data_IF_607563788737
#
_entry.id   IF_607563788737
#
_cell.length_a   1.000
_cell.length_b   1.000
_cell.length_c   1.000
_cell.angle_alpha   90.00
_cell.angle_beta   90.00
_cell.angle_gamma   90.00
#
_symmetry.space_group_name_H-M   'P 1'
#
loop_
_entity.id
_entity.type
_entity.pdbx_description
1 polymer ?
#
# COMPACT_ATOMS: atom_id res chain seq x y z
N UNK A 1 15.06 -6.69 6.95
CA UNK A 1 14.07 -7.48 7.92
C UNK A 1 14.03 -8.36 7.30
N UNK A 2 14.21 -9.54 8.38
CA UNK A 2 13.43 -10.83 7.34
C UNK A 2 11.63 -10.71 7.39
N UNK A 3 11.43 -11.67 6.71
CA UNK A 3 9.96 -11.41 5.82
C UNK A 3 8.70 -11.85 6.93
N UNK A 4 9.03 -12.46 7.66
CA UNK A 4 8.29 -13.00 9.07
C UNK A 4 8.16 -11.74 10.34
N UNK A 5 9.41 -11.70 10.65
CA UNK A 5 9.43 -9.91 11.09
C UNK A 5 8.22 -9.47 10.75
N UNK A 6 8.77 -9.04 9.49
CA UNK A 6 7.42 -8.06 9.02
C UNK A 6 6.11 -8.21 8.82
N UNK A 7 6.18 -9.17 8.78
CA UNK A 7 4.46 -9.31 9.07
C UNK A 7 3.87 -9.88 10.41
N UNK A 8 4.77 -10.04 11.12
CA UNK A 8 4.09 -9.96 13.00
C UNK A 8 4.29 -8.19 12.95
N UNK A 9 5.28 -7.11 12.45
CA UNK A 9 5.24 -5.71 12.61
C UNK A 9 4.18 -5.38 12.07
N UNK A 10 3.64 -5.77 10.93
CA UNK A 10 2.42 -5.68 10.50
C UNK A 10 0.81 -5.78 11.34
N UNK A 11 1.30 -6.70 11.87
CA UNK A 11 0.00 -7.28 12.21
C UNK A 11 0.18 -6.42 13.89
N UNK A 12 0.94 -6.01 14.62
CA UNK A 12 1.09 -5.54 15.39
C UNK A 12 0.91 -4.10 15.28
N UNK A 13 1.11 -3.17 14.59
CA UNK A 13 0.67 -2.34 14.10
C UNK A 13 -0.76 -2.17 13.94
N UNK A 14 -1.24 -2.84 12.87
CA UNK A 14 -2.96 -3.11 12.71
C UNK A 14 -3.72 -3.20 13.73
N UNK A 15 -3.52 -3.94 14.61
CA UNK A 15 -4.32 -4.14 16.38
C UNK A 15 -4.13 -2.39 16.76
N UNK A 16 -2.32 -2.06 17.24
CA UNK A 16 -2.21 -0.64 17.81
C UNK A 16 -3.28 0.48 16.87
N UNK A 17 -3.65 0.24 16.27
CA UNK A 17 -4.03 1.54 15.27
C UNK A 17 -3.39 2.37 14.65
N UNK A 18 -2.17 1.48 14.39
CA UNK A 18 -1.11 2.79 14.13
C UNK A 18 -0.65 2.33 12.28
N UNK A 19 -1.48 1.92 11.97
CA UNK A 19 -2.13 1.57 10.53
C UNK A 19 -2.67 3.06 9.86
N UNK A 20 -2.23 2.94 8.05
CA UNK A 20 -2.96 4.54 7.48
C UNK A 20 -4.46 4.06 7.25
N UNK A 21 -5.08 4.82 7.60
CA UNK A 21 -6.70 5.21 6.73
C UNK A 21 -6.22 4.72 5.40
N UNK A 22 -7.66 3.84 4.76
CA UNK A 22 -7.82 3.70 3.17
C UNK A 22 -7.44 4.88 2.32
N UNK A 23 -7.74 5.95 2.82
CA UNK A 23 -7.49 7.35 2.03
C UNK A 23 -5.88 7.66 2.03
N UNK A 24 -5.39 8.03 3.80
CA UNK A 24 -4.20 7.94 3.66
C UNK A 24 -3.07 7.05 2.66
N UNK A 25 -3.43 6.14 2.99
CA UNK A 25 -2.69 5.11 1.98
C UNK A 25 -2.16 5.31 0.67
N UNK A 26 -4.22 5.36 0.13
CA UNK A 26 -3.36 5.38 -1.08
C UNK A 26 -3.08 7.21 -1.73
N UNK A 27 -3.12 7.93 -0.49
CA UNK A 27 -2.47 9.24 -0.80
C UNK A 27 -0.77 9.31 -0.41
N UNK A 28 -0.16 8.21 0.32
CA UNK A 28 1.06 7.84 0.21
C UNK A 28 1.45 7.19 -0.75
N UNK A 29 0.83 6.06 -1.13
CA UNK A 29 1.14 5.22 -2.35
C UNK A 29 1.71 6.31 -3.64
N UNK A 30 0.14 7.03 -4.29
CA UNK A 30 0.65 8.57 -5.02
C UNK A 30 2.05 9.24 -4.76
N UNK A 31 2.78 9.74 -3.34
CA UNK A 31 3.70 10.23 -2.66
C UNK A 31 4.93 9.55 -3.50
N UNK A 32 4.58 8.22 -2.96
CA UNK A 32 5.56 7.04 -3.22
C UNK A 32 6.19 6.84 -4.95
N UNK A 33 5.11 6.80 -5.67
CA UNK A 33 5.10 6.97 -7.17
C UNK A 33 5.71 8.31 -7.68
N UNK A 34 5.30 9.81 -7.56
CA UNK A 34 5.89 10.55 -7.65
C UNK A 34 7.68 10.88 -7.12
N UNK A 35 8.17 9.62 -6.33
CA UNK A 35 9.28 9.82 -5.88
C UNK A 35 10.26 8.79 -6.28
N UNK A 36 9.27 7.72 -7.58
CA UNK A 36 10.08 6.93 -8.20
C UNK A 36 11.38 7.85 -8.99
N UNK A 37 12.48 7.02 -9.12
CA UNK A 37 13.69 7.42 -10.43
C UNK A 37 13.08 6.66 -11.73
N UNK A 38 12.48 8.04 -12.69
CA UNK A 38 12.47 8.07 -14.10
C UNK A 38 13.18 7.07 -14.73
N UNK A 39 14.75 7.47 -14.46
CA UNK A 39 15.73 6.70 -15.19
C UNK A 39 15.88 5.09 -14.41
N UNK A 40 15.56 4.94 -13.65
CA UNK A 40 15.64 3.52 -13.26
C UNK A 40 15.10 1.96 -13.95
N UNK A 41 15.79 1.32 -14.61
CA UNK A 41 14.99 0.31 -15.40
C UNK A 41 14.18 -0.49 -14.56
N UNK A 42 14.08 -0.22 -13.18
CA UNK A 42 12.65 -0.88 -12.68
C UNK A 42 12.03 0.17 -12.49
N UNK A 43 11.49 1.65 -13.39
CA UNK A 43 10.78 2.27 -12.44
C UNK A 43 9.24 1.56 -13.08
N UNK A 44 8.64 1.55 -14.10
CA UNK A 44 8.06 0.77 -14.44
C UNK A 44 7.05 -0.59 -14.18
N UNK A 45 7.81 -1.31 -13.20
CA UNK A 45 7.68 -2.45 -12.15
C UNK A 45 7.01 -1.85 -10.95
N UNK A 46 8.18 -0.90 -10.64
CA UNK A 46 8.01 -0.39 -8.98
C UNK A 46 6.73 0.16 -9.46
N UNK A 47 6.47 1.37 -10.02
CA UNK A 47 5.04 1.87 -9.84
C UNK A 47 3.50 1.13 -10.38
N UNK A 48 4.33 0.44 -11.08
CA UNK A 48 2.85 -0.82 -11.43
C UNK A 48 2.63 -1.44 -10.10
N UNK A 49 3.77 -1.72 -8.99
CA UNK A 49 3.36 -2.54 -7.99
C UNK A 49 2.67 -1.70 -6.62
N UNK A 50 2.88 -0.71 -6.94
CA UNK A 50 2.36 0.40 -5.88
C UNK A 50 0.82 0.74 -6.22
N UNK A 51 0.36 0.40 -7.98
CA UNK A 51 -0.54 0.73 -8.46
C UNK A 51 -1.66 -0.16 -7.74
N UNK A 52 -1.20 -1.43 -7.91
CA UNK A 52 -1.93 -2.89 -7.56
C UNK A 52 -2.15 -2.70 -6.41
N UNK A 53 -1.20 -2.59 -5.15
CA UNK A 53 -1.61 -2.33 -3.86
C UNK A 53 -2.93 -1.19 -3.46
N UNK A 54 -2.44 -0.01 -4.14
CA UNK A 54 -3.69 0.96 -3.96
C UNK A 54 -5.45 0.51 -5.04
N UNK A 55 -5.00 -0.35 -5.54
CA UNK A 55 -6.20 -0.81 -6.24
C UNK A 55 -6.52 -2.08 -5.45
N UNK A 56 -5.81 -2.55 -4.42
CA UNK A 56 -6.32 -3.64 -3.40
C UNK A 56 -7.31 -2.99 -2.44
N UNK A 57 -6.40 -1.59 -2.16
CA UNK A 57 -6.89 -0.78 -0.55
C UNK A 57 -8.52 -0.67 -0.73
N UNK A 58 -8.40 0.25 -2.28
CA UNK A 58 -9.46 0.42 -2.75
C UNK A 58 -10.81 -0.42 -2.73
N UNK A 59 -10.38 -1.61 -3.59
CA UNK A 59 -11.33 -2.59 -3.46
C UNK A 59 -11.17 -3.18 -1.79
N UNK A 60 -11.26 -3.41 -1.34
CA UNK A 60 -11.54 -3.61 0.32
C UNK A 60 -11.87 -2.45 1.06
N UNK A 61 -11.80 -1.00 0.93
CA UNK A 61 -12.72 -0.22 1.26
C UNK A 61 -14.25 -0.25 0.55
N UNK A 62 -13.99 -0.19 -0.89
CA UNK A 62 -15.59 -0.38 -1.41
C UNK A 62 -16.33 -1.89 -0.89
N UNK A 63 -15.47 -3.02 -0.86
CA UNK A 63 -16.28 -3.97 -0.06
C UNK A 63 -17.05 -3.45 1.41
N UNK A 64 -16.59 -2.84 2.01
CA UNK A 64 -16.59 -2.60 3.21
C UNK A 64 -17.85 -1.76 3.22
N UNK A 65 -18.44 -0.91 2.64
CA UNK A 65 -19.02 0.22 2.06
C UNK A 65 -20.81 -0.76 1.28
N UNK A 66 -20.02 -1.52 0.09
CA UNK A 66 -21.09 -2.06 -0.72
C UNK A 66 -20.76 -3.43 -0.63
N UNK A 67 -20.56 -4.83 -0.17
CA UNK A 67 -20.46 -5.81 -0.37
C UNK A 67 -21.28 -5.97 -1.78
N UNK A 68 -20.45 -7.00 -2.54
CA UNK A 68 -20.76 -7.73 -4.19
C UNK A 68 -21.33 -9.10 -3.69
#
# INVERSE_FOLDING_TARGET
MEKTKALVTVIEMARAGLGFTPADALDHIAALIAQEDAQSPFHDRRVEELLRLGACIWSLRRDLVTPR
#
